data_IF_786503535112
#
_entry.id   IF_786503535112
#
_cell.length_a   1.000
_cell.length_b   1.000
_cell.length_c   1.000
_cell.angle_alpha   90.00
_cell.angle_beta   90.00
_cell.angle_gamma   90.00
#
_symmetry.space_group_name_H-M   'P 1'
#
loop_
_entity.id
_entity.type
_entity.pdbx_description
1 polymer ?
#
# COMPACT_ATOMS: atom_id res chain seq x y z
N UNK A 1 37.06 -5.44 25.09
CA UNK A 1 35.76 -6.26 24.55
C UNK A 1 35.09 -4.38 23.83
N UNK A 2 34.73 -4.66 22.35
CA UNK A 2 34.07 -3.61 21.91
C UNK A 2 33.28 -3.65 22.12
N UNK A 3 32.78 -2.15 22.75
CA UNK A 3 30.99 -2.17 23.15
C UNK A 3 30.83 -1.46 22.09
N UNK A 4 29.14 -2.82 21.44
CA UNK A 4 28.24 -2.02 20.25
C UNK A 4 27.82 -1.00 21.00
N UNK A 5 27.76 0.11 20.44
CA UNK A 5 26.97 1.17 20.37
C UNK A 5 26.01 0.88 19.64
N UNK A 6 24.67 0.20 19.99
CA UNK A 6 23.27 0.20 19.25
C UNK A 6 22.92 1.22 19.12
N UNK A 7 23.22 2.20 17.72
CA UNK A 7 22.63 2.88 17.33
C UNK A 7 21.44 3.13 16.98
N UNK A 8 20.04 3.87 18.11
CA UNK A 8 19.24 3.65 17.28
C UNK A 8 18.65 5.00 16.24
N UNK A 9 18.48 4.37 15.44
CA UNK A 9 18.19 4.99 14.19
C UNK A 9 16.64 5.74 14.53
N UNK A 10 16.15 6.89 14.37
CA UNK A 10 15.04 7.24 14.59
C UNK A 10 14.20 7.65 13.43
N UNK A 11 15.03 7.37 12.34
CA UNK A 11 15.11 7.36 10.55
C UNK A 11 14.11 6.16 10.12
N UNK A 12 12.56 6.10 9.81
CA UNK A 12 11.98 5.07 9.25
C UNK A 12 13.23 4.47 8.00
N UNK A 13 13.45 5.12 7.35
CA UNK A 13 13.91 4.99 5.59
C UNK A 13 15.27 3.94 5.90
N UNK A 14 16.06 4.01 7.18
CA UNK A 14 17.06 3.33 7.62
C UNK A 14 17.04 1.98 7.92
N UNK A 15 15.88 1.71 8.32
CA UNK A 15 15.36 0.75 8.83
C UNK A 15 15.17 -0.39 7.89
N UNK A 16 15.90 -2.07 8.06
CA UNK A 16 15.50 -2.68 6.60
C UNK A 16 14.26 -3.72 6.81
N UNK A 17 12.96 -2.75 7.47
CA UNK A 17 12.20 -3.01 7.05
C UNK A 17 11.17 -2.05 6.05
N UNK A 18 11.92 -0.80 6.10
CA UNK A 18 11.73 0.12 4.58
C UNK A 18 11.47 -0.54 3.51
N UNK A 19 10.53 -0.09 2.49
CA UNK A 19 10.20 -0.59 1.26
C UNK A 19 11.84 0.00 0.52
N UNK A 20 12.06 -0.28 -0.69
CA UNK A 20 13.16 -0.32 -1.68
C UNK A 20 12.18 0.72 -2.31
N UNK A 21 12.51 2.17 -1.82
CA UNK A 21 11.95 3.31 -2.51
C UNK A 21 12.87 3.03 -3.61
N UNK A 22 12.26 3.63 -4.72
CA UNK A 22 12.64 4.59 -6.23
C UNK A 22 13.45 5.39 -5.84
N UNK A 23 14.86 5.34 -4.90
CA UNK A 23 15.53 6.72 -4.50
C UNK A 23 15.75 7.97 -5.41
N UNK A 24 14.90 8.30 -6.14
CA UNK A 24 14.99 9.65 -6.81
C UNK A 24 13.98 10.08 -7.22
N UNK A 25 13.06 9.75 -7.13
CA UNK A 25 11.53 10.77 -7.28
C UNK A 25 10.66 10.89 -6.34
N UNK A 26 10.29 12.14 -6.22
CA UNK A 26 9.82 13.19 -4.69
C UNK A 26 8.07 12.48 -5.57
N UNK A 27 7.73 11.34 -5.26
CA UNK A 27 6.63 10.76 -5.71
C UNK A 27 6.34 10.08 -3.92
N UNK A 28 5.01 10.82 -3.55
CA UNK A 28 4.74 10.46 -2.04
C UNK A 28 3.45 9.30 -2.51
N UNK A 29 3.48 8.35 -2.90
CA UNK A 29 3.39 7.07 -3.10
C UNK A 29 4.13 6.12 -3.70
N UNK A 30 3.74 4.69 -2.86
CA UNK A 30 4.49 4.05 -3.46
C UNK A 30 4.92 3.52 -5.00
N UNK A 31 5.90 2.60 -5.16
CA UNK A 31 6.55 2.64 -6.87
C UNK A 31 5.79 1.55 -7.95
N UNK A 32 4.64 1.47 -7.11
CA UNK A 32 3.91 1.04 -7.74
C UNK A 32 2.62 1.85 -8.12
N UNK A 33 2.25 2.69 -7.76
CA UNK A 33 1.49 4.03 -7.53
C UNK A 33 1.82 5.45 -8.05
N UNK A 34 0.97 5.93 -8.33
CA UNK A 34 1.14 7.59 -8.75
C UNK A 34 0.22 8.37 -8.02
N UNK A 35 0.35 9.62 -7.77
CA UNK A 35 -0.44 10.19 -7.17
C UNK A 35 -1.24 11.34 -8.10
N UNK A 36 -2.38 11.19 -7.62
CA UNK A 36 -3.56 12.26 -8.46
C UNK A 36 -4.47 12.42 -7.67
N UNK A 37 -5.19 13.67 -7.64
CA UNK A 37 -6.08 14.32 -7.07
C UNK A 37 -5.77 14.21 -4.78
N UNK A 38 -4.64 13.94 -4.59
CA UNK A 38 -3.94 13.98 -3.04
C UNK A 38 -4.37 12.16 -2.49
N UNK A 39 -4.30 11.49 -3.64
CA UNK A 39 -4.77 10.11 -3.40
C UNK A 39 -3.73 9.16 -4.04
N UNK A 40 -3.25 8.19 -3.73
CA UNK A 40 -2.22 7.04 -4.45
C UNK A 40 -3.17 5.89 -4.92
N UNK A 41 -2.84 6.27 -6.52
CA UNK A 41 -3.80 5.31 -7.33
C UNK A 41 -2.64 4.45 -8.02
N UNK A 42 -2.72 3.24 -8.68
CA UNK A 42 -2.33 2.07 -9.75
C UNK A 42 -1.90 3.05 -10.92
N UNK A 43 -0.70 2.89 -11.30
CA UNK A 43 -0.09 3.90 -12.55
C UNK A 43 -0.58 2.87 -13.78
N UNK A 44 -1.36 4.05 -14.16
CA UNK A 44 -2.06 4.25 -15.10
C UNK A 44 -1.20 3.46 -16.68
N UNK A 45 -0.02 3.39 -16.81
CA UNK A 45 0.96 2.53 -17.73
C UNK A 45 0.73 0.95 -16.87
N UNK A 46 0.38 0.74 -16.02
CA UNK A 46 0.23 -0.35 -15.49
C UNK A 46 -0.97 -1.42 -15.65
N UNK A 47 -2.39 -0.61 -15.38
CA UNK A 47 -3.52 -0.85 -15.49
C UNK A 47 -4.17 -0.80 -17.04
N UNK A 48 -2.96 -0.30 -17.83
CA UNK A 48 -3.32 -0.18 -19.18
C UNK A 48 -2.43 -1.23 -20.50
N UNK A 49 -1.29 -1.72 -19.56
CA UNK A 49 -0.32 -2.32 -20.12
C UNK A 49 0.68 -1.34 -21.43
N UNK A 50 0.44 0.10 -20.85
CA UNK A 50 1.17 0.82 -21.39
C UNK A 50 0.59 1.83 -22.43
N UNK A 51 -0.66 0.92 -22.75
CA UNK A 51 -1.49 1.98 -23.88
C UNK A 51 -1.91 3.29 -23.73
N UNK A 52 -2.41 3.51 -22.67
CA UNK A 52 -3.11 4.86 -21.80
C UNK A 52 -1.87 5.46 -20.20
N UNK A 53 -0.81 5.72 -20.46
CA UNK A 53 0.17 6.25 -19.61
C UNK A 53 -0.40 7.60 -18.41
N UNK A 54 -1.18 8.48 -19.52
CA UNK A 54 -1.79 9.43 -18.86
C UNK A 54 -2.98 9.34 -18.06
N UNK A 55 -2.60 9.58 -16.35
CA UNK A 55 -4.04 9.67 -15.36
C UNK A 55 -4.95 11.43 -15.94
N UNK A 56 -5.77 11.19 -16.25
CA UNK A 56 -6.73 12.45 -16.45
C UNK A 56 -7.47 12.69 -14.92
N UNK A 57 -7.98 11.69 -14.51
CA UNK A 57 -9.04 11.97 -13.60
C UNK A 57 -8.78 10.30 -12.84
N UNK A 58 -9.86 10.22 -11.72
CA UNK A 58 -9.79 9.19 -10.59
C UNK A 58 -10.26 8.23 -11.43
N UNK A 59 -10.72 8.03 -12.71
CA UNK A 59 -11.10 6.95 -13.12
C UNK A 59 -11.22 7.27 -14.90
N UNK A 60 -10.32 8.01 -15.51
CA UNK A 60 -9.46 7.51 -16.65
C UNK A 60 -7.48 7.63 -16.74
N UNK A 61 -8.08 6.95 -18.01
CA UNK A 61 -6.49 6.25 -18.06
C UNK A 61 -6.32 6.68 -19.96
N UNK A 62 -5.39 7.58 -20.68
CA UNK A 62 -5.12 8.14 -21.65
C UNK A 62 -4.08 8.29 -22.32
N UNK A 63 -4.75 7.88 -23.68
CA UNK A 63 -3.06 7.74 -25.05
C UNK A 63 -2.51 8.97 -24.97
N UNK A 64 -2.02 9.76 -23.85
CA UNK A 64 -0.79 10.50 -24.45
C UNK A 64 -0.29 10.45 -23.24
N UNK A 65 1.13 10.71 -23.35
CA UNK A 65 2.52 10.88 -22.35
C UNK A 65 2.07 11.14 -21.01
N UNK A 66 2.42 10.05 -20.34
CA UNK A 66 2.40 10.64 -18.32
C UNK A 66 3.09 12.11 -18.36
N UNK A 67 2.92 13.04 -17.47
CA UNK A 67 3.56 14.21 -17.11
C UNK A 67 2.68 15.35 -17.14
N UNK A 68 3.24 16.47 -17.60
CA UNK A 68 2.55 17.73 -16.78
C UNK A 68 1.64 18.22 -17.96
N UNK A 69 2.06 17.84 -19.12
CA UNK A 69 1.05 17.84 -19.96
C UNK A 69 -0.26 16.75 -19.86
N UNK A 70 -0.36 15.92 -19.19
CA UNK A 70 -1.43 15.01 -19.50
C UNK A 70 -2.89 15.74 -19.69
N UNK A 71 -2.80 16.73 -19.07
CA UNK A 71 -4.48 16.98 -18.73
C UNK A 71 -4.49 18.18 -19.82
N UNK A 72 -3.63 18.50 -20.09
CA UNK A 72 -4.18 19.63 -21.66
C UNK A 72 -4.30 18.55 -23.09
N UNK A 73 -3.74 17.86 -22.98
CA UNK A 73 -3.88 16.53 -23.82
C UNK A 73 -5.03 15.25 -24.24
N UNK A 74 -5.18 15.18 -22.69
CA UNK A 74 -6.04 14.02 -22.89
C UNK A 74 -7.33 14.70 -23.23
N UNK A 75 -8.35 14.15 -23.79
CA UNK A 75 -9.76 14.18 -24.46
C UNK A 75 -10.54 12.83 -24.16
N UNK A 76 -12.16 13.32 -24.34
CA UNK A 76 -12.75 12.47 -24.65
C UNK A 76 -12.27 10.96 -25.65
N UNK A 77 -12.08 11.31 -26.52
CA UNK A 77 -11.43 10.53 -28.00
C UNK A 77 -10.17 9.64 -27.66
N UNK A 78 -9.12 10.15 -26.65
CA UNK A 78 -7.80 9.52 -26.60
C UNK A 78 -7.98 8.62 -24.89
N UNK A 79 -9.34 8.92 -24.29
CA UNK A 79 -9.08 8.51 -22.69
C UNK A 79 -10.14 7.07 -22.46
N UNK A 80 -9.68 6.01 -22.26
CA UNK A 80 -10.33 5.23 -21.46
C UNK A 80 -10.73 5.33 -20.38
N UNK A 81 -12.33 5.73 -19.98
CA UNK A 81 -13.07 5.81 -18.61
C UNK A 81 -13.56 4.42 -18.15
N UNK A 82 -12.69 4.05 -16.96
CA UNK A 82 -13.78 2.90 -16.51
C UNK A 82 -14.14 3.38 -15.11
N UNK A 83 -15.22 4.08 -14.80
CA UNK A 83 -15.34 4.57 -13.65
C UNK A 83 -16.50 3.22 -12.61
N UNK A 84 -16.01 3.56 -11.05
CA UNK A 84 -16.09 2.38 -10.35
C UNK A 84 -15.98 3.16 -8.80
N UNK A 85 -16.54 2.63 -8.07
CA UNK A 85 -15.88 2.96 -6.34
C UNK A 85 -15.30 1.48 -6.22
N UNK A 86 -13.76 1.81 -6.65
CA UNK A 86 -12.44 0.98 -5.81
C UNK A 86 -12.41 -0.56 -6.50
N UNK A 87 -12.73 0.15 -8.19
CA UNK A 87 -12.47 -0.91 -9.19
C UNK A 87 -12.20 0.13 -10.59
N UNK A 88 -12.15 -0.77 -11.94
CA UNK A 88 -11.69 -0.37 -12.99
C UNK A 88 -10.51 0.73 -13.10
N UNK A 89 -10.45 1.72 -12.86
CA UNK A 89 -8.87 2.83 -12.76
C UNK A 89 -9.08 3.54 -11.46
N UNK A 90 -10.30 3.53 -10.90
CA UNK A 90 -10.14 4.01 -9.46
C UNK A 90 -9.95 2.86 -8.39
N UNK A 91 -8.25 2.07 -8.66
CA UNK A 91 -8.08 1.27 -7.67
C UNK A 91 -6.59 1.63 -7.33
N UNK A 92 -5.99 1.44 -6.21
CA UNK A 92 -4.42 1.80 -5.60
C UNK A 92 -3.75 0.26 -6.15
N UNK A 93 -2.40 0.35 -6.08
CA UNK A 93 -1.28 -0.78 -6.45
C UNK A 93 -1.68 -1.97 -6.28
N UNK A 94 -0.45 -2.58 -6.90
CA UNK A 94 -0.64 -4.38 -7.14
C UNK A 94 -0.96 -4.65 -5.55
N UNK A 95 -0.13 -4.57 -4.24
CA UNK A 95 0.26 -5.10 -2.92
C UNK A 95 -0.53 -4.71 -2.10
N UNK A 96 -1.96 -4.18 -2.38
CA UNK A 96 -2.95 -3.46 -1.62
C UNK A 96 -4.14 -4.46 -2.11
N UNK A 97 -4.03 -5.76 -1.56
CA UNK A 97 -5.51 -6.44 -1.95
C UNK A 97 -6.34 -5.90 -0.64
N UNK A 98 -6.81 -4.90 -0.06
CA UNK A 98 -7.73 -4.63 0.64
C UNK A 98 -9.01 -5.52 0.79
N UNK A 99 -9.76 -5.94 2.30
CA UNK A 99 -10.23 -7.07 2.33
C UNK A 99 -11.57 -6.60 1.91
N UNK A 100 -12.13 -5.47 1.42
CA UNK A 100 -13.06 -5.37 0.64
C UNK A 100 -13.47 -5.96 -0.53
N UNK A 101 -12.84 -6.68 -1.40
CA UNK A 101 -12.29 -6.81 -2.70
C UNK A 101 -12.55 -5.74 -3.43
N UNK A 102 -12.14 -4.40 -2.95
CA UNK A 102 -11.57 -3.17 -3.87
C UNK A 102 -10.17 -2.67 -3.36
N UNK A 103 -9.27 -2.53 -4.25
CA UNK A 103 -8.14 -2.19 -4.26
C UNK A 103 -8.62 -0.70 -4.17
N UNK A 104 -8.60 0.45 -2.97
CA UNK A 104 -9.06 1.67 -2.73
C UNK A 104 -7.99 2.66 -3.24
N UNK A 105 -8.02 3.84 -3.86
CA UNK A 105 -6.65 4.80 -3.54
C UNK A 105 -6.45 5.19 -2.26
N UNK A 106 -5.07 4.88 -2.04
CA UNK A 106 -4.80 5.14 -0.82
C UNK A 106 -4.32 6.55 -0.02
N UNK A 107 -4.16 7.10 0.82
CA UNK A 107 -3.49 7.80 1.65
C UNK A 107 -2.28 7.75 1.19
N UNK A 108 -1.56 9.29 1.05
CA UNK A 108 0.05 9.23 0.64
C UNK A 108 0.48 8.62 1.65
N UNK A 109 2.40 7.87 1.50
CA UNK A 109 3.05 7.36 2.26
C UNK A 109 2.79 6.10 1.59
N UNK A 110 3.80 4.77 2.79
CA UNK A 110 4.04 3.49 2.33
C UNK A 110 3.70 2.82 3.90
N UNK A 111 3.80 1.37 3.91
CA UNK A 111 3.84 0.55 5.30
C UNK A 111 5.67 0.32 5.37
N UNK A 112 5.53 -0.76 6.10
CA UNK A 112 6.54 -0.94 6.43
C UNK A 112 6.18 -2.49 5.57
N UNK A 113 7.74 -3.54 4.90
CA UNK A 113 7.91 -4.63 3.53
C UNK A 113 7.31 -5.61 4.39
N UNK A 114 7.22 -5.56 6.13
CA UNK A 114 6.06 -6.89 7.01
C UNK A 114 4.95 -6.35 7.26
N UNK A 115 4.94 -5.26 7.04
CA UNK A 115 3.07 -4.83 7.08
C UNK A 115 2.17 -5.20 5.78
N UNK A 116 0.84 -5.01 5.55
CA UNK A 116 -0.16 -4.75 4.77
C UNK A 116 -1.20 -3.63 5.33
N UNK A 117 -1.36 -3.13 4.60
CA UNK A 117 -2.86 -1.98 4.23
C UNK A 117 -4.09 -2.53 4.33
N UNK A 118 -4.58 -2.28 5.38
CA UNK A 118 -6.20 -2.49 6.25
C UNK A 118 -7.02 -1.16 6.68
N UNK A 119 -8.08 -0.77 5.78
CA UNK A 119 -8.52 0.13 6.15
C UNK A 119 -7.68 1.60 6.54
N UNK A 120 -6.95 2.13 5.65
CA UNK A 120 -6.09 2.97 5.53
C UNK A 120 -4.85 2.94 6.57
N UNK A 121 -4.92 1.75 7.46
CA UNK A 121 -3.49 1.12 8.76
C UNK A 121 -2.66 0.49 8.03
N UNK A 122 -1.45 0.42 8.66
CA UNK A 122 -0.58 -0.14 8.28
C UNK A 122 -0.47 -1.71 9.50
N UNK A 123 -0.78 -2.74 9.34
CA UNK A 123 -0.38 -3.79 10.44
C UNK A 123 0.06 -4.91 10.33
N UNK A 124 1.18 -5.50 10.59
CA UNK A 124 2.13 -6.39 10.38
C UNK A 124 1.57 -7.44 9.77
N UNK A 125 2.08 -8.38 8.61
CA UNK A 125 1.05 -9.21 7.82
C UNK A 125 0.23 -10.06 8.56
N UNK A 126 -0.81 -10.43 8.43
CA UNK A 126 -1.53 -11.62 8.41
C UNK A 126 -0.45 -12.80 8.41
N UNK A 127 0.39 -13.32 7.47
CA UNK A 127 1.29 -14.18 7.11
C UNK A 127 2.52 -14.35 8.00
N UNK A 128 2.65 -13.18 8.84
CA UNK A 128 3.63 -13.20 9.56
C UNK A 128 2.90 -13.95 11.13
N UNK A 129 2.03 -13.42 11.86
CA UNK A 129 1.42 -13.57 12.72
C UNK A 129 0.63 -14.41 12.81
N UNK A 130 0.32 -15.62 11.99
CA UNK A 130 -0.24 -16.58 11.93
C UNK A 130 0.94 -17.60 11.25
N UNK A 131 2.23 -17.32 11.07
CA UNK A 131 3.23 -18.12 10.76
C UNK A 131 2.33 -19.04 9.36
N UNK A 132 1.95 -18.33 8.51
CA UNK A 132 1.85 -18.69 7.36
C UNK A 132 0.47 -19.25 7.09
N UNK A 133 -0.27 -19.48 8.24
CA UNK A 133 -1.81 -20.52 8.64
C UNK A 133 -2.93 -19.98 8.10
N UNK A 134 -2.71 -18.48 8.12
CA UNK A 134 -3.95 -17.53 8.17
C UNK A 134 -3.30 -16.18 7.39
N UNK A 135 -3.30 -15.98 6.15
CA UNK A 135 -2.38 -15.06 5.35
C UNK A 135 -3.45 -13.69 4.86
N UNK A 136 -4.91 -13.47 5.30
CA UNK A 136 -5.69 -12.79 5.02
C UNK A 136 -6.04 -12.15 5.90
N UNK A 137 -6.52 -10.14 6.03
CA UNK A 137 -6.49 -9.96 7.09
C UNK A 137 -8.22 -9.32 7.10
N UNK A 138 -8.99 -10.05 8.16
CA UNK A 138 -10.30 -9.85 8.63
C UNK A 138 -10.79 -8.45 9.01
N UNK A 139 -9.84 -7.99 9.44
CA UNK A 139 -10.11 -7.23 10.71
C UNK A 139 -8.51 -6.73 11.38
N UNK A 140 -8.74 -5.53 12.55
CA UNK A 140 -7.95 -5.32 13.24
C UNK A 140 -6.84 -5.90 13.44
N UNK A 141 -7.77 -6.92 14.11
CA UNK A 141 -7.36 -7.86 15.06
C UNK A 141 -7.39 -9.67 14.57
N UNK A 142 -7.87 -9.74 13.20
CA UNK A 142 -8.52 -11.03 12.89
C UNK A 142 -7.73 -11.40 11.75
N UNK A 143 -7.54 -12.72 11.05
CA UNK A 143 -6.84 -13.32 10.23
C UNK A 143 -7.70 -14.56 9.77
N UNK A 144 -7.59 -14.66 8.30
CA UNK A 144 -8.23 -15.69 8.02
C UNK A 144 -7.32 -16.62 6.41
N UNK A 145 -7.94 -18.10 6.86
CA UNK A 145 -6.96 -18.99 5.82
C UNK A 145 -7.26 -19.23 4.57
N UNK A 146 -7.97 -18.00 3.85
CA UNK A 146 -8.99 -18.64 2.79
C UNK A 146 -8.79 -16.95 2.57
N UNK A 147 -8.50 -17.20 1.10
CA UNK A 147 -8.72 -15.75 0.21
C UNK A 147 -9.88 -14.91 0.16
N UNK A 148 -10.89 -15.53 -0.19
CA UNK A 148 -12.40 -16.14 -0.09
C UNK A 148 -13.37 -15.06 0.92
N UNK A 149 -13.65 -14.00 0.69
CA UNK A 149 -14.68 -13.25 1.62
C UNK A 149 -15.87 -14.14 2.66
N UNK A 150 -16.31 -14.76 1.57
CA UNK A 150 -17.78 -15.99 2.09
C UNK A 150 -17.12 -17.00 2.23
N UNK A 151 -16.01 -17.54 2.29
CA UNK A 151 -15.12 -18.43 3.18
C UNK A 151 -14.59 -18.19 4.63
N UNK A 152 -14.53 -16.64 4.84
CA UNK A 152 -14.01 -15.92 5.93
C UNK A 152 -14.92 -15.58 7.04
N UNK A 153 -16.34 -15.31 6.25
CA UNK A 153 -17.95 -15.86 7.17
C UNK A 153 -17.68 -16.88 8.02
N UNK A 154 -16.87 -17.71 7.97
CA UNK A 154 -17.08 -19.02 8.68
C UNK A 154 -15.59 -18.75 9.87
N UNK A 155 -16.47 -19.10 10.70
CA UNK A 155 -15.46 -18.50 12.32
C UNK A 155 -14.21 -19.92 12.01
N UNK A 156 -14.20 -20.97 11.72
CA UNK A 156 -13.47 -22.02 11.32
C UNK A 156 -12.11 -21.57 10.25
N UNK A 157 -12.40 -21.14 10.00
CA UNK A 157 -11.30 -19.77 8.76
C UNK A 157 -10.67 -18.93 9.51
N UNK A 158 -11.36 -18.42 10.40
CA UNK A 158 -10.60 -17.29 11.24
C UNK A 158 -9.80 -17.46 12.67
N UNK A 159 -8.87 -17.01 12.89
CA UNK A 159 -7.95 -16.63 13.84
C UNK A 159 -8.00 -15.06 14.38
N UNK A 160 -8.32 -14.55 15.69
CA UNK A 160 -8.76 -13.75 16.10
C UNK A 160 -7.97 -13.58 17.12
N UNK A 161 -7.00 -12.61 17.90
CA UNK A 161 -6.30 -12.32 18.81
C UNK A 161 -6.00 -10.74 18.80
N UNK A 162 -6.38 -10.21 20.40
CA UNK A 162 -5.86 -8.82 20.34
C UNK A 162 -4.27 -8.27 19.77
N UNK A 163 -3.69 -9.50 19.99
CA UNK A 163 -2.53 -9.24 19.64
C UNK A 163 -1.74 -9.09 18.25
N UNK A 164 -3.05 -9.27 17.53
CA UNK A 164 -2.95 -9.08 15.51
C UNK A 164 -2.96 -7.70 15.28
N UNK A 165 -3.36 -6.59 16.30
CA UNK A 165 -3.94 -5.50 16.04
C UNK A 165 -2.59 -4.68 16.48
N UNK A 166 -1.44 -4.84 15.94
CA UNK A 166 0.23 -4.40 15.74
C UNK A 166 0.78 -3.66 14.66
N UNK A 167 1.78 -3.02 14.65
CA UNK A 167 2.60 -2.66 13.61
C UNK A 167 3.63 -3.54 13.74
N UNK A 168 4.50 -3.65 12.13
CA UNK A 168 5.55 -4.21 12.20
C UNK A 168 6.95 -3.97 12.81
N UNK A 169 7.05 -2.70 13.39
CA UNK A 169 8.32 -2.35 13.67
C UNK A 169 8.78 -2.63 15.03
N UNK A 170 8.16 -3.45 15.54
CA UNK A 170 8.50 -4.10 16.87
C UNK A 170 9.99 -5.29 16.48
N UNK A 171 11.33 -4.84 17.49
CA UNK A 171 12.46 -5.70 17.57
C UNK A 171 13.46 -5.29 16.44
N UNK A 172 13.09 -4.15 15.38
CA UNK A 172 14.24 -3.72 14.75
C UNK A 172 15.43 -2.69 14.95
N UNK A 173 15.09 -2.66 16.23
CA UNK A 173 15.92 -1.29 16.99
C UNK A 173 16.19 0.16 16.55
N UNK A 174 15.08 0.23 15.28
CA UNK A 174 14.86 1.49 14.77
C UNK A 174 13.52 2.16 15.84
N UNK A 175 13.81 3.43 16.05
CA UNK A 175 13.00 4.08 17.20
C UNK A 175 11.03 4.72 15.91
N UNK A 176 11.73 4.65 14.65
CA UNK A 176 10.93 5.65 13.66
C UNK A 176 9.73 4.75 12.71
N UNK A 177 10.14 3.18 13.27
CA UNK A 177 9.19 2.61 13.06
C UNK A 177 8.19 2.01 14.10
N UNK A 178 6.74 2.08 13.84
CA UNK A 178 5.88 2.03 15.09
C UNK A 178 5.76 0.38 15.12
N UNK A 179 5.68 0.02 16.40
CA UNK A 179 5.48 -1.35 16.87
C UNK A 179 3.32 -1.73 17.03
N UNK A 180 2.76 -0.52 17.00
CA UNK A 180 1.56 -0.31 16.80
C UNK A 180 1.14 0.21 15.80
N UNK A 181 -0.10 -0.33 15.59
CA UNK A 181 -1.17 0.20 14.30
C UNK A 181 -1.25 1.67 13.90
N UNK A 182 -0.37 1.90 12.68
CA UNK A 182 -0.44 3.38 12.18
C UNK A 182 -0.75 3.41 10.44
N UNK A 183 -0.80 5.19 10.57
CA UNK A 183 -1.33 5.35 9.48
C UNK A 183 -0.11 5.37 8.15
N UNK A 184 -0.13 4.79 6.98
CA UNK A 184 0.90 5.03 5.89
C UNK A 184 1.94 6.25 6.32
N UNK A 185 3.56 5.67 6.13
CA UNK A 185 4.17 6.83 6.76
C UNK A 185 4.92 7.53 5.40
N UNK A 186 4.92 8.94 4.78
CA UNK A 186 5.80 9.43 3.99
C UNK A 186 6.89 9.09 3.58
N UNK A 187 7.60 9.37 4.88
CA UNK A 187 8.86 8.98 4.63
C UNK A 187 9.52 7.72 3.71
N UNK A 188 8.22 6.72 4.06
CA UNK A 188 8.56 5.32 3.20
C UNK A 188 8.34 5.56 1.99
N UNK A 189 7.42 6.12 1.29
CA UNK A 189 7.20 7.01 0.10
C UNK A 189 8.54 7.77 -0.78
N UNK A 190 8.72 8.47 -0.28
CA UNK A 190 10.06 9.24 -0.57
C UNK A 190 11.11 9.31 0.11
N UNK A 191 12.18 9.32 -0.45
CA UNK A 191 13.73 9.45 0.08
C UNK A 191 13.78 10.83 0.30
N UNK A 192 13.87 11.56 1.54
CA UNK A 192 14.86 12.89 1.67
C UNK A 192 15.87 13.38 1.10
#
# INVERSE_FOLDING_TARGET
MPTTTTTTTDDPEESALAPEVAKNDKDPCSSDQELHGGLCYAKCATLTAGSHPCRSSAWSCCAVAAGPNCGEQAGLENCWVHPGFCFGYAVSGHDEVTEQGTNCPTAVGDCLNNEEMFMEQCYKKCSILTQGTHNYRTGAATCCSKQSHFECLWPGNLKTDQMYNIGGGAGDHNSGTPNESHPPMKSLATSQ
#
